data_IF_910111769053
#
_entry.id   IF_910111769053
#
_cell.length_a   1.000
_cell.length_b   1.000
_cell.length_c   1.000
_cell.angle_alpha   90.00
_cell.angle_beta   90.00
_cell.angle_gamma   90.00
#
_symmetry.space_group_name_H-M   'P 1'
#
loop_
_entity.id
_entity.type
_entity.pdbx_description
1 polymer ?
#
# COMPACT_ATOMS: atom_id res chain seq x y z
N UNK A 1 -5.95 -66.10 47.20
CA UNK A 1 -5.96 -66.82 45.90
C UNK A 1 -5.69 -65.95 44.61
N UNK A 2 -4.78 -65.24 44.38
CA UNK A 2 -4.29 -65.88 43.11
C UNK A 2 -4.64 -65.30 42.04
N UNK A 3 -4.17 -64.52 40.95
CA UNK A 3 -2.70 -64.66 40.35
C UNK A 3 -2.02 -62.83 39.82
N UNK A 4 -1.05 -62.89 39.48
CA UNK A 4 -0.58 -62.07 39.33
C UNK A 4 -0.31 -62.17 37.86
N UNK A 5 -0.28 -60.93 36.82
CA UNK A 5 0.70 -60.74 35.84
C UNK A 5 0.65 -59.12 35.26
N UNK A 6 1.87 -58.86 35.39
CA UNK A 6 1.75 -57.35 35.39
C UNK A 6 2.31 -56.76 33.40
N UNK A 7 1.82 -55.84 32.98
CA UNK A 7 2.73 -55.10 31.47
C UNK A 7 2.36 -53.84 31.46
N UNK A 8 3.51 -53.10 31.61
CA UNK A 8 3.64 -51.70 32.06
C UNK A 8 3.73 -51.27 30.29
N UNK A 9 2.77 -49.90 30.41
CA UNK A 9 2.45 -49.33 29.38
C UNK A 9 4.29 -48.78 28.60
N UNK A 10 4.22 -48.80 27.29
CA UNK A 10 5.56 -48.12 26.75
C UNK A 10 5.70 -47.38 26.38
N UNK A 11 6.40 -46.55 26.84
CA UNK A 11 7.17 -45.20 26.04
C UNK A 11 7.53 -45.22 24.61
N UNK A 12 7.11 -44.78 23.36
CA UNK A 12 7.58 -44.48 22.34
C UNK A 12 7.19 -43.14 21.93
N UNK A 13 8.55 -42.56 22.39
CA UNK A 13 9.21 -41.26 21.89
C UNK A 13 9.18 -40.94 19.83
N UNK A 14 8.14 -40.31 18.87
CA UNK A 14 8.74 -39.99 18.04
C UNK A 14 8.07 -38.44 17.49
N UNK A 15 8.99 -37.73 17.84
CA UNK A 15 9.22 -36.43 16.95
C UNK A 15 8.67 -35.95 15.84
N UNK A 16 7.30 -36.04 15.67
CA UNK A 16 6.78 -34.54 14.15
C UNK A 16 7.17 -33.31 14.48
N UNK A 17 7.82 -33.62 13.40
CA UNK A 17 8.81 -32.12 13.02
C UNK A 17 7.67 -31.02 12.73
N UNK A 18 7.28 -30.24 13.87
CA UNK A 18 6.73 -29.38 12.90
C UNK A 18 6.96 -28.36 12.49
N UNK A 19 6.88 -27.66 10.83
CA UNK A 19 6.96 -26.83 10.39
C UNK A 19 7.20 -25.41 11.24
N UNK A 20 8.02 -24.29 11.62
CA UNK A 20 7.65 -22.89 11.93
C UNK A 20 7.16 -22.01 11.29
N UNK A 21 6.07 -21.55 11.61
CA UNK A 21 5.30 -20.35 11.31
C UNK A 21 6.27 -19.43 10.91
N UNK A 22 6.49 -18.85 10.22
CA UNK A 22 7.09 -17.72 9.51
C UNK A 22 6.69 -16.42 10.20
N UNK A 23 7.61 -15.97 10.93
CA UNK A 23 8.10 -14.89 11.72
C UNK A 23 8.02 -13.47 11.01
N UNK A 24 7.62 -12.67 11.48
CA UNK A 24 7.18 -11.35 10.81
C UNK A 24 8.52 -10.23 11.39
N UNK A 25 9.39 -10.50 10.85
CA UNK A 25 10.49 -9.35 10.86
C UNK A 25 11.50 -9.30 9.63
N UNK A 26 11.00 -8.54 8.46
CA UNK A 26 11.97 -8.24 7.75
C UNK A 26 11.59 -6.80 6.93
N UNK A 27 12.33 -5.41 7.50
CA UNK A 27 12.39 -4.75 6.85
C UNK A 27 13.97 -4.47 6.78
N UNK A 28 14.61 -4.39 5.50
CA UNK A 28 16.38 -4.67 5.97
C UNK A 28 16.78 -3.24 5.78
N UNK A 29 17.01 -2.87 7.32
CA UNK A 29 17.52 -2.14 7.87
C UNK A 29 19.30 -2.48 7.35
N UNK A 30 19.92 -1.78 6.73
CA UNK A 30 21.23 -1.55 6.70
C UNK A 30 22.11 -0.92 7.65
N UNK A 31 22.91 -1.68 8.97
CA UNK A 31 23.56 -1.01 9.54
C UNK A 31 24.92 -1.79 9.07
N UNK A 32 25.75 -0.22 9.03
CA UNK A 32 26.99 -0.51 8.48
C UNK A 32 28.18 0.02 9.66
N UNK A 33 28.97 -1.19 9.95
CA UNK A 33 30.05 -0.78 11.32
C UNK A 33 31.13 0.07 10.55
N UNK A 34 31.56 1.22 11.02
CA UNK A 34 32.65 1.44 10.84
C UNK A 34 33.91 0.87 11.36
N UNK A 35 34.63 0.22 10.46
CA UNK A 35 35.92 0.05 10.85
C UNK A 35 36.68 -0.62 9.65
N UNK A 36 37.50 0.03 8.74
CA UNK A 36 38.67 -0.84 8.73
C UNK A 36 38.94 0.42 6.64
N UNK A 37 40.08 0.63 7.07
CA UNK A 37 40.80 1.43 5.49
C UNK A 37 41.72 0.39 5.46
N UNK A 38 41.33 -0.20 4.16
CA UNK A 38 42.00 -0.89 2.83
C UNK A 38 41.73 -0.86 1.76
N UNK A 39 42.43 -0.12 1.02
CA UNK A 39 42.97 0.33 -0.36
C UNK A 39 42.47 -1.36 -0.99
N UNK A 40 41.45 -0.97 -2.30
CA UNK A 40 41.39 -1.44 -3.52
C UNK A 40 40.77 -0.62 -4.60
N UNK A 41 41.89 -1.10 -5.86
CA UNK A 41 41.78 -0.40 -6.76
C UNK A 41 40.29 -0.18 -7.52
N UNK A 42 39.86 0.67 -8.26
CA UNK A 42 38.89 0.78 -8.93
C UNK A 42 38.95 0.61 -10.29
N UNK A 43 38.01 -0.89 -10.66
CA UNK A 43 37.89 -1.20 -12.42
C UNK A 43 36.65 -1.07 -12.51
N UNK A 44 37.06 0.00 -13.51
CA UNK A 44 35.18 0.67 -14.24
C UNK A 44 35.09 -0.53 -14.96
N UNK A 45 33.30 -0.51 -14.41
CA UNK A 45 32.50 -1.94 -15.52
C UNK A 45 31.31 -0.67 -15.92
N UNK A 46 31.28 0.12 -16.72
CA UNK A 46 30.44 0.40 -17.28
C UNK A 46 28.86 -0.64 -17.77
N UNK A 47 28.60 -1.01 -17.02
CA UNK A 47 27.71 -2.48 -16.92
C UNK A 47 26.34 -1.76 -16.57
N UNK A 48 26.42 -0.45 -15.42
CA UNK A 48 24.93 -0.30 -15.02
C UNK A 48 24.10 0.83 -15.37
N UNK A 49 24.58 1.63 -16.17
CA UNK A 49 23.30 2.68 -17.02
C UNK A 49 22.86 1.61 -18.08
N UNK A 50 23.80 0.84 -18.86
CA UNK A 50 23.03 0.12 -19.52
C UNK A 50 21.44 -0.99 -19.19
N UNK A 51 21.84 -1.06 -18.31
CA UNK A 51 20.87 -2.08 -17.36
C UNK A 51 19.69 -1.67 -17.18
N UNK A 52 19.84 -0.28 -16.89
CA UNK A 52 18.33 0.92 -16.70
C UNK A 52 18.11 1.72 -17.43
N UNK A 53 19.01 1.74 -18.71
CA UNK A 53 18.22 2.28 -20.07
C UNK A 53 17.31 1.20 -20.53
N UNK A 54 18.07 -0.04 -20.71
CA UNK A 54 17.51 -1.55 -21.07
C UNK A 54 15.68 -1.77 -20.60
N UNK A 55 15.76 -1.71 -19.23
CA UNK A 55 14.70 -1.55 -18.25
C UNK A 55 13.87 -0.45 -18.72
N UNK A 56 14.07 0.51 -18.92
CA UNK A 56 13.30 1.59 -19.69
C UNK A 56 12.75 1.33 -20.86
N UNK A 57 13.79 1.35 -21.67
CA UNK A 57 13.22 0.50 -23.52
C UNK A 57 12.41 -0.30 -23.53
N UNK A 58 12.49 -1.63 -22.24
CA UNK A 58 11.53 -2.36 -22.65
C UNK A 58 9.90 -2.17 -22.06
N UNK A 59 10.13 -1.24 -20.97
CA UNK A 59 8.89 -0.14 -20.20
C UNK A 59 7.96 0.69 -21.53
N UNK A 60 8.67 0.67 -23.19
CA UNK A 60 7.93 1.30 -24.41
C UNK A 60 6.98 0.03 -24.90
N UNK A 61 6.85 -0.69 -24.85
CA UNK A 61 6.81 -2.17 -25.41
C UNK A 61 5.81 -2.59 -25.28
N UNK A 62 5.29 -2.06 -23.93
CA UNK A 62 3.78 -2.58 -23.66
C UNK A 62 2.46 -1.24 -24.09
N UNK A 63 1.83 -1.54 -25.28
CA UNK A 63 0.68 -1.43 -25.72
C UNK A 63 0.13 -0.08 -26.39
N UNK A 64 -0.73 -0.04 -27.13
CA UNK A 64 -1.40 1.02 -28.24
C UNK A 64 -2.15 1.92 -27.45
N UNK A 65 -1.69 3.30 -27.68
CA UNK A 65 -1.85 4.51 -26.82
C UNK A 65 -3.11 4.61 -26.52
N UNK A 66 -3.90 4.78 -25.34
CA UNK A 66 -4.85 4.47 -24.99
C UNK A 66 -5.30 6.35 -25.02
N UNK A 67 -6.47 6.78 -25.20
CA UNK A 67 -6.96 8.47 -25.47
C UNK A 67 -6.48 8.59 -24.18
N UNK A 68 -6.57 10.33 -24.36
CA UNK A 68 -5.25 11.41 -23.60
C UNK A 68 -6.66 11.32 -22.31
N UNK A 69 -6.06 11.55 -21.27
CA UNK A 69 -6.77 11.34 -20.32
C UNK A 69 -6.48 12.86 -19.35
N UNK A 70 -7.51 14.05 -19.02
CA UNK A 70 -7.26 14.71 -18.29
C UNK A 70 -7.22 14.80 -16.85
N UNK A 71 -6.43 14.68 -16.62
CA UNK A 71 -6.83 14.97 -14.52
C UNK A 71 -6.79 15.92 -14.09
N UNK A 72 -7.75 16.64 -14.76
CA UNK A 72 -8.24 17.80 -13.85
C UNK A 72 -8.02 18.22 -12.32
N UNK A 73 -7.77 19.51 -12.42
CA UNK A 73 -7.63 20.26 -10.74
C UNK A 73 -8.58 19.70 -10.13
N UNK A 74 -9.75 19.04 -10.28
CA UNK A 74 -11.33 18.65 -9.67
C UNK A 74 -10.98 17.69 -8.54
N UNK A 75 -11.76 17.23 -7.11
CA UNK A 75 -11.47 16.63 -6.19
C UNK A 75 -11.52 15.02 -6.92
N UNK A 76 -10.49 14.63 -6.19
CA UNK A 76 -10.45 13.05 -6.33
C UNK A 76 -11.04 11.86 -5.17
N UNK A 77 -11.67 10.91 -4.95
CA UNK A 77 -11.61 9.81 -4.30
C UNK A 77 -10.59 8.63 -3.95
N UNK A 78 -10.13 9.32 -3.29
CA UNK A 78 -8.58 8.03 -3.06
C UNK A 78 -8.81 6.90 -2.17
N UNK A 79 -8.69 5.82 -1.81
CA UNK A 79 -9.32 4.68 -1.49
C UNK A 79 -7.29 4.62 -0.36
N UNK A 80 -7.46 4.59 0.61
CA UNK A 80 -6.72 4.15 1.30
C UNK A 80 -6.47 2.82 2.02
N UNK A 81 -5.13 2.20 2.05
CA UNK A 81 -5.89 0.78 3.03
C UNK A 81 -5.60 1.19 4.42
N UNK A 82 -4.91 1.88 4.62
CA UNK A 82 -4.66 2.15 6.07
C UNK A 82 -4.62 3.59 6.65
N UNK A 83 -4.36 3.95 7.77
CA UNK A 83 -4.25 5.26 8.15
C UNK A 83 -2.81 5.99 7.70
N UNK A 84 -2.43 5.84 6.71
CA UNK A 84 -1.11 6.57 6.59
C UNK A 84 -0.86 6.66 4.58
N UNK A 85 -1.45 5.36 4.09
CA UNK A 85 -0.84 4.93 2.90
C UNK A 85 -1.42 6.12 1.98
N UNK A 86 -2.23 6.60 1.89
CA UNK A 86 -2.34 7.63 1.05
C UNK A 86 -1.80 8.59 0.72
N UNK A 87 -1.33 9.38 1.94
CA UNK A 87 -1.02 10.42 2.33
C UNK A 87 0.58 10.36 1.65
N UNK A 88 1.53 9.14 2.19
CA UNK A 88 2.53 8.36 1.91
C UNK A 88 2.85 8.28 0.16
N UNK A 89 1.66 7.97 -0.24
CA UNK A 89 1.72 7.57 -1.73
C UNK A 89 1.21 8.48 -2.59
N UNK A 90 0.33 9.72 -2.12
CA UNK A 90 -0.43 10.76 -2.96
C UNK A 90 -0.43 12.25 -2.02
N UNK A 91 0.10 11.95 -1.41
CA UNK A 91 0.25 13.54 -0.50
C UNK A 91 0.35 14.90 -1.21
N UNK A 92 1.17 14.63 -2.58
CA UNK A 92 1.27 15.74 -3.29
C UNK A 92 -0.36 15.81 -4.17
N UNK A 93 -0.43 15.15 -4.68
CA UNK A 93 -2.00 14.37 -5.61
C UNK A 93 -3.45 15.52 -5.03
N UNK A 94 -3.06 15.14 -3.22
CA UNK A 94 -3.86 15.72 -2.58
C UNK A 94 -3.98 16.99 -2.52
N UNK A 95 -2.64 17.65 -1.94
CA UNK A 95 -2.27 18.93 -1.59
C UNK A 95 -2.98 19.90 -3.30
N UNK A 96 -2.58 19.39 -4.21
CA UNK A 96 -3.13 19.40 -5.20
C UNK A 96 -4.53 20.04 -5.71
N UNK A 97 -5.19 18.91 -4.87
CA UNK A 97 -6.87 18.87 -5.01
C UNK A 97 -7.69 18.98 -3.59
N UNK A 98 -7.38 20.33 -3.19
CA UNK A 98 -8.20 20.66 -1.97
C UNK A 98 -9.78 20.00 -2.55
N UNK A 99 -10.55 19.67 -1.22
CA UNK A 99 -11.51 19.09 -1.07
C UNK A 99 -11.52 17.64 -1.17
N UNK A 100 -10.77 17.10 -1.68
CA UNK A 100 -10.93 15.08 -2.28
C UNK A 100 -10.98 14.60 -1.05
N UNK A 101 -11.59 13.27 -1.00
CA UNK A 101 -11.64 12.75 -0.21
C UNK A 101 -10.64 11.44 0.00
N UNK A 102 -10.46 10.88 1.05
CA UNK A 102 -9.57 10.08 1.40
C UNK A 102 -10.46 8.83 2.32
N UNK A 103 -10.66 7.83 1.86
CA UNK A 103 -11.51 6.91 2.16
C UNK A 103 -10.42 5.87 2.42
N UNK A 104 -10.37 5.76 3.76
CA UNK A 104 -9.53 4.58 4.62
C UNK A 104 -10.11 3.37 5.18
N UNK A 105 -9.81 2.39 4.63
CA UNK A 105 -10.75 0.89 4.45
C UNK A 105 -10.50 0.08 6.15
N UNK A 106 -8.91 0.10 6.83
CA UNK A 106 -9.15 -0.57 7.17
C UNK A 106 -9.07 0.33 8.90
N UNK A 107 -10.32 1.11 9.60
CA UNK A 107 -9.54 1.72 10.58
C UNK A 107 -11.03 1.27 11.78
N UNK A 108 -11.49 -0.15 11.98
CA UNK A 108 -11.91 -0.53 12.90
C UNK A 108 -11.18 -0.63 14.30
N UNK A 109 -11.46 -0.69 15.33
CA UNK A 109 -11.21 -0.87 16.66
C UNK A 109 -11.56 -2.52 17.35
N UNK A 110 -10.54 -3.01 17.07
CA UNK A 110 -10.95 -4.90 17.60
C UNK A 110 -11.24 -4.39 19.24
N UNK A 111 -12.39 -5.21 19.63
CA UNK A 111 -12.95 -5.91 20.77
C UNK A 111 -13.15 -7.16 21.70
N UNK A 112 -12.29 -7.80 22.33
CA UNK A 112 -11.22 -7.29 23.27
C UNK A 112 -9.97 -6.19 22.80
N UNK A 113 -9.40 -5.45 23.26
CA UNK A 113 -8.02 -4.73 22.91
C UNK A 113 -7.10 -5.72 22.70
N UNK A 114 -6.30 -6.08 21.60
CA UNK A 114 -5.44 -6.65 21.01
C UNK A 114 -4.23 -6.01 20.88
N UNK A 115 -2.68 -6.72 21.21
CA UNK A 115 -1.26 -6.43 21.35
C UNK A 115 -0.73 -6.93 19.92
N UNK A 116 -0.58 -6.21 19.00
CA UNK A 116 0.50 -6.23 18.11
C UNK A 116 2.47 -6.19 17.93
N UNK A 117 3.52 -6.85 17.27
CA UNK A 117 4.29 -5.75 17.73
C UNK A 117 4.26 -4.71 17.14
N UNK A 118 3.47 -4.93 15.71
CA UNK A 118 3.18 -3.54 15.10
C UNK A 118 3.06 -2.17 16.11
N UNK A 119 1.84 -2.50 16.90
CA UNK A 119 1.38 -1.63 17.88
C UNK A 119 2.38 -0.89 18.55
N UNK A 120 3.55 -1.75 19.20
CA UNK A 120 3.80 -1.83 20.17
C UNK A 120 5.05 -1.10 19.25
N UNK A 121 5.68 -0.92 18.30
CA UNK A 121 6.90 0.00 17.62
C UNK A 121 6.59 0.87 17.53
N UNK A 122 5.10 1.37 17.24
CA UNK A 122 4.84 2.37 17.27
C UNK A 122 4.29 3.63 18.42
N UNK A 123 4.85 2.81 19.50
CA UNK A 123 4.44 3.57 21.03
C UNK A 123 3.36 3.09 21.65
N UNK A 124 2.43 2.57 21.19
CA UNK A 124 1.07 2.34 21.83
C UNK A 124 1.05 0.85 22.67
N UNK A 125 0.07 0.34 23.76
CA UNK A 125 -0.04 -0.35 24.63
C UNK A 125 -0.72 -1.48 24.09
N UNK A 126 -2.01 -1.04 23.33
CA UNK A 126 -2.70 -1.99 22.39
C UNK A 126 -3.66 -1.04 21.63
N UNK A 127 -4.33 -2.30 20.51
CA UNK A 127 -5.15 -1.88 19.66
C UNK A 127 -5.84 -0.93 19.49
N UNK A 128 -6.34 -0.66 20.97
CA UNK A 128 -7.48 0.78 21.51
C UNK A 128 -6.52 2.03 21.02
N UNK A 129 -5.67 1.63 21.69
CA UNK A 129 -4.71 3.36 21.73
C UNK A 129 -4.14 3.64 20.38
N UNK A 130 -4.00 2.76 19.67
CA UNK A 130 -3.16 2.49 18.87
C UNK A 130 -3.99 3.04 17.35
N UNK A 131 -5.06 2.59 17.21
CA UNK A 131 -6.25 3.04 16.50
C UNK A 131 -6.74 4.84 16.76
N UNK A 132 -6.47 4.78 17.82
CA UNK A 132 -7.53 6.32 18.33
C UNK A 132 -6.33 7.17 18.37
N UNK A 133 -4.99 7.29 18.23
CA UNK A 133 -3.95 7.82 17.93
C UNK A 133 -4.10 8.11 16.81
N UNK A 134 -3.96 6.72 15.60
CA UNK A 134 -3.56 6.91 14.02
C UNK A 134 -4.58 7.83 13.39
N UNK A 135 -6.10 8.18 14.01
CA UNK A 135 -7.28 8.63 13.79
C UNK A 135 -6.87 9.97 13.44
N UNK A 136 -6.46 10.43 14.91
CA UNK A 136 -5.51 12.03 15.12
C UNK A 136 -5.05 12.30 14.20
N UNK A 137 -3.74 10.97 14.31
CA UNK A 137 -2.54 11.72 13.06
C UNK A 137 -3.22 11.43 11.56
N UNK A 138 -4.25 11.02 11.57
CA UNK A 138 -4.84 11.57 10.02
C UNK A 138 -5.47 12.31 9.72
N UNK A 139 -6.14 12.56 10.50
CA UNK A 139 -7.60 14.09 10.46
C UNK A 139 -6.01 15.17 10.69
N UNK A 140 -5.05 15.22 11.24
CA UNK A 140 -4.42 16.22 11.52
C UNK A 140 -3.30 15.68 9.67
N UNK A 141 -3.05 15.08 9.10
CA UNK A 141 -2.29 15.26 7.92
C UNK A 141 -3.36 15.56 6.87
N UNK A 142 -4.63 15.10 6.71
CA UNK A 142 -5.81 15.70 5.74
C UNK A 142 -5.58 16.89 5.91
N UNK A 143 -6.28 17.43 7.17
CA UNK A 143 -6.14 18.94 7.03
C UNK A 143 -5.08 19.62 6.49
N UNK A 144 -3.77 19.02 6.80
CA UNK A 144 -2.77 20.02 6.32
C UNK A 144 -2.99 19.65 4.78
N UNK A 145 -3.51 18.63 4.05
CA UNK A 145 -3.77 18.99 2.42
C UNK A 145 -4.98 19.51 1.91
N UNK A 146 -5.43 19.64 2.88
CA UNK A 146 -7.41 20.38 2.14
C UNK A 146 -8.51 19.38 2.03
N UNK A 147 -8.02 18.12 2.65
CA UNK A 147 -8.69 16.73 2.19
C UNK A 147 -9.61 16.26 3.29
N UNK A 148 -10.80 15.27 3.11
CA UNK A 148 -11.98 15.30 4.07
C UNK A 148 -11.25 13.30 4.13
N UNK A 149 -11.92 12.99 5.53
CA UNK A 149 -11.99 11.27 5.90
C UNK A 149 -12.79 10.79 5.53
N UNK A 150 -12.85 9.70 5.00
CA UNK A 150 -14.07 8.85 5.10
C UNK A 150 -13.64 7.20 5.72
N UNK A 151 -13.73 6.76 7.02
CA UNK A 151 -13.25 5.95 7.71
C UNK A 151 -13.92 4.53 7.38
N UNK A 152 -13.88 3.53 6.89
CA UNK A 152 -14.65 2.58 6.54
C UNK A 152 -14.26 1.29 8.26
N UNK A 153 -15.25 0.50 8.92
CA UNK A 153 -15.11 -0.20 9.99
C UNK A 153 -14.40 -1.54 10.03
N UNK A 154 -13.52 -1.99 8.69
CA UNK A 154 -12.33 -3.40 8.99
C UNK A 154 -11.47 -3.18 9.48
N UNK A 155 -11.28 -4.27 10.06
CA UNK A 155 -9.98 -4.77 10.98
C UNK A 155 -8.84 -4.97 9.97
N UNK A 156 -7.83 -4.01 9.94
CA UNK A 156 -6.36 -4.32 9.98
C UNK A 156 -6.21 -6.37 9.91
N UNK A 157 -5.47 -6.78 9.07
CA UNK A 157 -5.21 -8.54 8.94
C UNK A 157 -4.75 -8.36 10.30
N UNK A 158 -3.85 -7.43 10.95
CA UNK A 158 -3.25 -7.84 12.55
C UNK A 158 -4.05 -8.22 13.40
N UNK A 159 -5.61 -7.60 13.52
CA UNK A 159 -6.11 -7.82 14.45
C UNK A 159 -7.25 -8.94 14.30
N UNK A 160 -7.00 -9.88 12.93
CA UNK A 160 -7.87 -11.15 13.48
C UNK A 160 -8.89 -11.26 13.00
N UNK A 161 -9.57 -10.42 11.88
CA UNK A 161 -10.97 -10.64 11.28
C UNK A 161 -11.02 -10.06 9.85
N UNK A 162 -10.25 -10.41 8.74
CA UNK A 162 -9.92 -10.08 7.27
C UNK A 162 -11.28 -10.03 6.61
N UNK A 163 -11.38 -8.97 6.39
CA UNK A 163 -12.88 -8.70 5.58
C UNK A 163 -12.70 -9.77 4.12
N UNK A 164 -13.72 -10.03 3.42
CA UNK A 164 -13.86 -10.27 1.79
C UNK A 164 -13.67 -9.15 1.33
N UNK A 165 -12.72 -9.48 -0.22
CA UNK A 165 -12.92 -7.97 -0.82
C UNK A 165 -14.20 -7.28 -1.50
N UNK A 166 -15.05 -8.66 -1.24
CA UNK A 166 -16.45 -8.33 -1.42
C UNK A 166 -17.23 -7.16 -1.24
N UNK A 167 -17.08 -7.31 0.36
CA UNK A 167 -17.52 -7.02 1.38
C UNK A 167 -17.31 -5.31 1.47
N UNK A 168 -15.71 -5.32 1.55
CA UNK A 168 -14.55 -4.26 1.15
C UNK A 168 -15.05 -3.38 -0.19
N UNK A 169 -15.45 -4.01 -1.77
CA UNK A 169 -15.98 -3.22 -2.25
C UNK A 169 -17.62 -2.40 -2.27
N UNK A 170 -18.42 -3.16 -1.47
CA UNK A 170 -19.58 -2.82 -1.40
C UNK A 170 -19.56 -1.28 -0.37
N UNK A 171 -18.78 -1.44 0.86
CA UNK A 171 -18.98 -0.69 1.37
C UNK A 171 -17.86 0.62 0.83
N UNK A 172 -17.06 0.29 -0.01
CA UNK A 172 -16.38 1.07 -0.58
C UNK A 172 -17.33 1.67 -1.85
N UNK A 173 -18.13 1.53 -2.26
CA UNK A 173 -19.28 2.10 -3.39
C UNK A 173 -20.30 2.65 -2.67
N UNK A 174 -20.53 2.20 -1.41
CA UNK A 174 -21.49 3.57 -0.51
C UNK A 174 -20.60 4.32 -0.25
N UNK A 175 -19.59 4.69 0.05
CA UNK A 175 -18.80 5.75 0.71
C UNK A 175 -18.75 6.61 -0.89
N UNK A 176 -18.21 6.27 -1.65
CA UNK A 176 -18.46 6.95 -3.02
C UNK A 176 -19.63 7.59 -3.56
N UNK A 177 -20.20 7.14 -3.64
CA UNK A 177 -21.50 7.82 -3.81
C UNK A 177 -21.98 8.72 -2.76
N UNK A 178 -21.91 8.44 -1.86
CA UNK A 178 -22.30 9.53 -0.45
C UNK A 178 -21.29 10.84 -0.54
N UNK A 179 -20.29 10.39 -1.58
CA UNK A 179 -19.06 11.60 -1.23
C UNK A 179 -19.03 12.03 -2.62
N UNK A 180 -20.12 12.19 -3.68
CA UNK A 180 -20.00 12.84 -4.79
C UNK A 180 -19.92 11.94 -6.40
N UNK A 181 -19.38 10.92 -6.01
CA UNK A 181 -18.50 9.75 -7.10
C UNK A 181 -17.40 10.89 -7.73
N UNK A 182 -16.72 10.76 -7.41
CA UNK A 182 -15.55 11.72 -7.58
C UNK A 182 -14.38 10.68 -8.30
N UNK A 183 -13.56 11.40 -8.80
CA UNK A 183 -12.65 9.91 -9.86
C UNK A 183 -11.97 9.29 -8.91
N UNK A 184 -11.96 8.24 -9.35
CA UNK A 184 -11.30 7.34 -7.91
C UNK A 184 -9.94 6.94 -8.40
N UNK A 185 -8.77 7.34 -7.15
CA UNK A 185 -7.40 6.84 -7.37
C UNK A 185 -7.42 5.33 -6.21
N UNK A 186 -6.89 4.44 -6.61
CA UNK A 186 -6.83 3.35 -5.73
C UNK A 186 -5.75 2.80 -5.70
N UNK A 187 -5.09 2.14 -4.47
CA UNK A 187 -3.89 1.04 -4.82
C UNK A 187 -3.39 0.15 -5.38
N UNK A 188 -2.40 -0.07 -5.79
CA UNK A 188 -2.05 -0.75 -6.94
C UNK A 188 -1.95 -2.45 -6.09
N UNK A 189 -2.27 -2.24 -5.13
CA UNK A 189 -2.04 -3.65 -4.30
C UNK A 189 -0.36 -3.94 -4.10
N UNK A 190 0.62 -3.31 -2.98
CA UNK A 190 1.85 -3.72 -3.15
C UNK A 190 2.36 -4.72 -1.86
N UNK A 191 2.64 -5.59 -1.98
CA UNK A 191 3.22 -6.50 -0.77
C UNK A 191 2.54 -7.07 0.06
N UNK A 192 1.37 -5.72 1.30
CA UNK A 192 0.74 -6.38 2.16
C UNK A 192 -0.50 -7.20 1.45
N UNK A 193 -0.86 -7.86 2.33
CA UNK A 193 -1.84 -8.32 2.39
C UNK A 193 -3.48 -7.49 1.79
N UNK A 194 -3.37 -6.74 3.07
CA UNK A 194 -4.64 -5.69 3.00
C UNK A 194 -4.32 -4.99 1.90
N UNK A 195 -2.85 -4.60 1.45
CA UNK A 195 -3.58 -3.79 0.03
C UNK A 195 -3.53 -4.77 -1.23
N UNK A 196 -3.47 -5.41 -1.64
CA UNK A 196 -3.26 -6.68 -2.16
C UNK A 196 -5.49 -6.89 -2.16
N UNK A 197 -6.22 -6.90 -1.06
CA UNK A 197 -7.00 -6.75 -0.36
C UNK A 197 -7.89 -5.77 -1.49
N UNK A 198 -7.32 -5.02 -0.56
CA UNK A 198 -8.34 -3.35 -1.34
C UNK A 198 -7.89 -3.22 -2.69
N UNK A 199 -6.90 -3.44 -3.08
CA UNK A 199 -7.18 -3.40 -4.30
C UNK A 199 -7.53 -4.45 -5.43
N UNK A 200 -7.90 -5.53 -4.80
CA UNK A 200 -9.17 -6.12 -5.52
C UNK A 200 -10.43 -5.28 -5.14
N UNK A 201 -10.62 -5.15 -4.03
CA UNK A 201 -12.20 -4.77 -3.57
C UNK A 201 -12.12 -3.47 -4.38
N UNK A 202 -11.10 -2.64 -4.94
CA UNK A 202 -11.35 -1.31 -5.92
C UNK A 202 -11.75 -1.89 -6.98
N UNK A 203 -11.23 -3.00 -7.92
CA UNK A 203 -11.15 -3.62 -9.36
C UNK A 203 -12.51 -4.09 -9.44
N UNK A 204 -13.08 -4.98 -8.24
CA UNK A 204 -14.67 -5.47 -8.10
C UNK A 204 -15.74 -4.30 -8.11
N UNK A 205 -15.55 -3.06 -7.50
CA UNK A 205 -16.28 -1.82 -7.56
C UNK A 205 -16.48 -1.11 -9.11
N UNK A 206 -15.20 -1.04 -9.68
CA UNK A 206 -14.54 -0.61 -10.99
C UNK A 206 -15.33 -1.58 -11.81
N UNK A 207 -15.85 -2.65 -11.83
CA UNK A 207 -16.24 -3.66 -12.88
C UNK A 207 -18.05 -3.01 -12.45
N UNK A 208 -18.46 -3.78 -11.24
CA UNK A 208 -19.87 -3.43 -10.60
C UNK A 208 -20.45 -1.98 -11.16
N UNK A 209 -19.83 -0.94 -10.90
CA UNK A 209 -20.47 1.03 -10.81
C UNK A 209 -19.98 1.09 -12.07
N UNK A 210 -19.67 -0.15 -12.73
CA UNK A 210 -19.09 0.45 -14.57
C UNK A 210 -18.20 1.59 -14.33
N UNK A 211 -17.24 1.48 -13.70
CA UNK A 211 -16.63 3.21 -13.72
C UNK A 211 -15.91 3.63 -15.27
N UNK A 212 -15.25 4.73 -15.20
CA UNK A 212 -14.10 5.08 -16.38
C UNK A 212 -12.60 4.56 -15.77
N UNK A 213 -12.02 4.66 -16.72
CA UNK A 213 -10.39 4.48 -16.70
C UNK A 213 -10.40 4.41 -14.82
N UNK A 214 -9.14 3.60 -14.18
CA UNK A 214 -9.32 4.08 -12.50
C UNK A 214 -7.25 4.51 -12.84
N UNK A 215 -7.10 5.25 -12.01
CA UNK A 215 -5.90 5.79 -11.67
C UNK A 215 -5.42 4.93 -10.39
N UNK A 216 -4.34 4.10 -10.58
CA UNK A 216 -3.92 3.90 -9.36
C UNK A 216 -1.90 3.97 -8.84
N UNK A 217 -2.01 4.14 -7.67
CA UNK A 217 -0.83 4.51 -7.04
C UNK A 217 -0.19 3.24 -6.63
N UNK A 218 1.32 3.62 -6.98
CA UNK A 218 2.33 2.25 -6.55
C UNK A 218 2.42 2.97 -4.65
N UNK A 219 2.29 2.26 -4.23
CA UNK A 219 1.92 2.35 -2.62
C UNK A 219 3.38 2.57 -2.14
N UNK A 220 3.51 3.87 -1.50
CA UNK A 220 4.99 4.17 -0.47
C UNK A 220 4.95 3.47 0.94
N UNK A 221 6.05 2.82 1.01
CA UNK A 221 7.03 2.75 1.06
C UNK A 221 7.54 1.36 0.05
N UNK A 222 6.79 0.61 -0.30
CA UNK A 222 6.26 -0.69 -0.66
C UNK A 222 7.19 -0.77 -2.36
N UNK A 223 6.82 0.28 -3.00
CA UNK A 223 7.16 0.31 -4.28
C UNK A 223 8.51 0.27 -5.02
N UNK A 224 9.54 0.62 -3.61
CA UNK A 224 10.99 0.76 -3.67
C UNK A 224 11.24 -0.90 -3.44
N UNK A 225 10.66 -1.76 -3.23
CA UNK A 225 10.96 -3.53 -2.58
C UNK A 225 11.23 -3.63 -3.87
N UNK A 226 12.58 -4.19 -3.94
CA UNK A 226 13.13 -4.99 -5.30
C UNK A 226 11.72 -6.27 -5.76
N UNK A 227 11.74 -5.76 -7.64
CA UNK A 227 10.93 -6.83 -7.98
C UNK A 227 9.11 -6.38 -7.20
N UNK A 228 8.81 -5.99 -6.10
CA UNK A 228 7.12 -6.42 -5.72
C UNK A 228 6.23 -5.47 -6.36
N UNK A 229 6.90 -4.50 -7.24
CA UNK A 229 6.05 -3.20 -8.20
C UNK A 229 5.84 -4.77 -8.89
N UNK A 230 7.34 -4.99 -9.76
CA UNK A 230 6.85 -5.40 -11.39
C UNK A 230 6.17 -6.63 -11.08
N UNK A 231 6.40 -7.42 -10.28
CA UNK A 231 5.55 -8.86 -10.07
C UNK A 231 4.05 -8.79 -9.94
N UNK A 232 3.35 -7.65 -9.39
CA UNK A 232 2.21 -7.49 -9.21
C UNK A 232 1.98 -6.99 -10.49
N UNK A 233 2.21 -5.82 -11.41
CA UNK A 233 2.01 -5.63 -12.60
C UNK A 233 1.78 -7.24 -13.37
N UNK A 234 2.94 -7.75 -13.29
CA UNK A 234 3.06 -9.18 -14.05
C UNK A 234 2.07 -10.04 -13.50
N UNK A 235 1.46 -10.13 -12.65
CA UNK A 235 0.31 -10.80 -12.20
C UNK A 235 -1.18 -10.58 -12.68
N UNK A 236 -0.87 -9.04 -12.61
CA UNK A 236 -2.49 -8.45 -13.57
C UNK A 236 -2.57 -8.40 -14.60
N UNK A 237 -1.45 -8.09 -15.43
CA UNK A 237 -1.54 -8.73 -17.05
C UNK A 237 -1.78 -9.65 -17.16
N UNK A 238 -1.03 -11.20 -16.55
CA UNK A 238 -1.96 -12.43 -17.00
C UNK A 238 -3.35 -12.36 -16.26
N UNK A 239 -3.70 -11.75 -15.43
CA UNK A 239 -5.20 -11.36 -15.58
C UNK A 239 -5.89 -10.42 -16.69
N UNK A 240 -5.45 -10.11 -17.57
CA UNK A 240 -5.66 -9.25 -19.00
C UNK A 240 -5.45 -8.08 -18.71
N UNK A 241 -5.76 -7.77 -17.71
CA UNK A 241 -5.44 -5.91 -17.45
C UNK A 241 -4.72 -5.27 -18.36
N UNK A 242 -4.69 -4.09 -18.16
CA UNK A 242 -4.05 -3.16 -19.44
C UNK A 242 -3.60 -2.57 -18.67
N UNK A 243 -2.03 -1.49 -18.62
CA UNK A 243 -1.92 -0.29 -17.83
C UNK A 243 -1.25 0.87 -18.84
N UNK A 244 -1.78 1.89 -18.78
CA UNK A 244 -0.87 2.53 -19.55
C UNK A 244 -0.34 3.59 -18.38
N UNK A 245 1.08 4.09 -18.34
CA UNK A 245 1.55 4.97 -17.37
C UNK A 245 0.87 6.35 -17.81
N UNK A 246 0.88 6.57 -17.11
CA UNK A 246 0.85 8.45 -16.65
C UNK A 246 1.90 9.06 -17.53
N UNK A 247 1.77 9.37 -19.01
CA UNK A 247 2.86 9.84 -19.52
C UNK A 247 3.77 10.98 -18.30
N UNK A 248 4.68 11.33 -18.84
CA UNK A 248 5.42 12.50 -17.67
C UNK A 248 4.94 13.65 -17.97
N UNK A 249 4.14 13.82 -19.14
CA UNK A 249 3.42 15.29 -19.12
C UNK A 249 2.53 15.20 -18.17
N UNK A 250 1.71 14.08 -18.14
CA UNK A 250 0.32 13.95 -17.35
C UNK A 250 0.43 13.83 -15.96
N UNK A 251 1.50 13.17 -15.62
CA UNK A 251 2.58 13.10 -13.94
C UNK A 251 2.96 14.31 -13.65
N UNK A 252 3.63 15.16 -14.65
CA UNK A 252 4.48 16.71 -14.40
C UNK A 252 3.57 17.52 -14.77
N UNK A 253 2.62 17.39 -15.26
CA UNK A 253 1.87 18.63 -15.12
C UNK A 253 1.74 19.24 -14.02
N UNK A 254 2.19 20.81 -14.93
CA UNK A 254 2.08 21.83 -13.69
C UNK A 254 1.18 22.44 -12.58
N UNK A 255 -0.28 21.60 -13.52
CA UNK A 255 -1.71 21.59 -12.23
C UNK A 255 -1.31 20.59 -11.15
N UNK A 256 -0.80 19.76 -11.49
CA UNK A 256 -0.51 18.56 -10.55
C UNK A 256 0.60 19.01 -9.46
N UNK A 257 1.53 19.97 -9.53
CA UNK A 257 2.55 20.37 -8.83
C UNK A 257 2.33 22.16 -8.81
N UNK A 258 1.24 21.79 -7.94
CA UNK A 258 0.94 23.11 -7.08
C UNK A 258 2.23 23.69 -6.08
N UNK A 259 2.73 25.04 -6.40
CA UNK A 259 3.93 25.33 -5.34
C UNK A 259 3.50 24.85 -4.15
N UNK A 260 4.33 24.20 -3.07
CA UNK A 260 4.24 23.76 -2.26
C UNK A 260 3.70 22.45 -1.61
N UNK A 261 2.95 21.58 -2.99
CA UNK A 261 2.75 20.49 -2.53
C UNK A 261 3.53 19.56 -1.51
N UNK A 262 4.56 19.39 -2.49
CA UNK A 262 5.78 18.88 -1.99
C UNK A 262 5.93 19.20 -0.40
N UNK A 263 5.53 20.34 0.04
CA UNK A 263 5.81 20.92 1.74
C UNK A 263 4.96 20.88 2.09
N UNK A 264 3.94 20.68 1.64
CA UNK A 264 2.32 20.29 2.36
C UNK A 264 2.37 18.53 2.80
N UNK A 265 2.73 17.63 1.52
CA UNK A 265 2.75 16.27 1.44
C UNK A 265 4.09 15.78 2.82
N UNK A 266 5.28 16.60 2.99
CA UNK A 266 6.05 16.29 4.07
C UNK A 266 5.33 16.68 5.23
N UNK A 267 4.80 17.83 5.41
CA UNK A 267 3.99 18.15 7.18
C UNK A 267 2.97 17.09 6.99
N UNK A 268 2.35 16.45 5.88
CA UNK A 268 1.11 15.89 6.50
C UNK A 268 1.90 14.70 6.55
N UNK A 269 3.09 13.75 6.36
CA UNK A 269 3.48 12.50 6.48
C UNK A 269 3.98 12.43 7.85
N UNK A 270 4.76 13.80 8.27
CA UNK A 270 5.15 14.09 9.78
C UNK A 270 4.06 13.85 10.72
N UNK A 271 2.60 14.31 10.39
CA UNK A 271 1.62 14.03 11.04
C UNK A 271 2.13 12.52 11.87
N UNK A 272 2.10 11.72 10.66
CA UNK A 272 1.83 10.37 11.43
C UNK A 272 3.23 10.00 12.15
N UNK A 273 3.00 10.26 13.72
CA UNK A 273 4.25 10.25 14.28
C UNK A 273 4.20 8.61 14.58
N UNK A 274 3.18 7.88 15.35
CA UNK A 274 3.13 6.85 15.52
C UNK A 274 4.03 5.82 14.62
N UNK A 275 3.42 6.34 12.87
CA UNK A 275 3.82 5.12 11.96
C UNK A 275 5.63 5.66 11.74
N UNK A 276 5.60 6.55 11.90
CA UNK A 276 7.46 7.11 11.43
C UNK A 276 8.07 6.63 12.97
N UNK A 277 7.88 6.44 13.31
CA UNK A 277 8.43 5.60 14.77
C UNK A 277 8.11 4.34 14.25
N UNK A 278 7.47 3.67 13.98
CA UNK A 278 7.26 2.04 13.69
C UNK A 278 8.47 1.99 12.62
N UNK A 279 8.01 2.80 11.79
CA UNK A 279 9.34 2.37 11.01
C UNK A 279 10.62 2.83 11.03
N UNK A 280 11.19 2.83 12.61
CA UNK A 280 12.13 3.06 13.84
C UNK A 280 13.09 4.82 13.27
N UNK A 281 12.08 5.48 13.27
CA UNK A 281 11.74 6.59 13.13
C UNK A 281 12.85 7.03 11.72
N UNK A 282 13.22 5.93 11.23
CA UNK A 282 14.00 6.29 9.59
C UNK A 282 13.05 6.87 8.78
N UNK A 283 12.50 7.88 8.42
CA UNK A 283 11.55 8.46 6.87
C UNK A 283 12.34 7.59 6.23
N UNK A 284 11.32 6.96 5.48
CA UNK A 284 12.00 5.99 4.35
C UNK A 284 12.08 7.05 3.12
N UNK A 285 13.75 6.89 2.40
CA UNK A 285 14.09 7.90 1.09
C UNK A 285 12.70 7.74 0.63
N UNK A 286 11.93 6.71 0.75
CA UNK A 286 10.94 6.59 -0.56
C UNK A 286 10.09 7.62 -0.39
N UNK A 287 9.18 8.34 0.94
CA UNK A 287 8.38 9.10 1.13
C UNK A 287 8.39 10.26 0.40
N UNK A 288 9.92 10.59 -0.24
CA UNK A 288 10.32 11.95 -0.61
C UNK A 288 10.40 11.90 -1.99
N UNK A 289 10.18 10.34 -2.53
CA UNK A 289 10.30 10.31 -3.82
C UNK A 289 8.97 10.73 -4.62
N UNK A 290 9.26 11.15 -6.12
CA UNK A 290 7.93 11.25 -6.99
C UNK A 290 7.27 10.36 -6.77
N UNK A 291 5.84 10.67 -6.95
CA UNK A 291 4.62 9.95 -6.59
C UNK A 291 4.41 9.46 -8.06
N UNK A 292 4.03 7.87 -7.96
CA UNK A 292 3.97 7.09 -9.15
C UNK A 292 2.27 6.90 -9.35
N UNK A 293 1.61 6.78 -10.28
CA UNK A 293 0.53 6.68 -11.19
C UNK A 293 0.50 5.94 -12.45
N UNK A 294 -0.57 4.99 -12.23
CA UNK A 294 -0.62 4.21 -14.23
C UNK A 294 -1.97 4.26 -13.79
N UNK A 295 -2.81 4.48 -15.40
CA UNK A 295 -4.03 4.11 -15.53
C UNK A 295 -4.16 2.80 -15.77
N UNK A 296 -5.36 2.38 -15.14
CA UNK A 296 -6.16 0.58 -15.33
C UNK A 296 -6.94 1.26 -16.37
N UNK A 297 -6.62 0.47 -17.64
CA UNK A 297 -8.17 0.55 -18.78
C UNK A 297 -8.94 -0.44 -18.18
N UNK A 298 -9.97 -0.40 -18.25
CA UNK A 298 -11.16 -1.23 -17.31
C UNK A 298 -11.95 -1.71 -18.96
N UNK A 299 -11.43 -3.07 -19.37
CA UNK A 299 -12.28 -3.81 -20.56
C UNK A 299 -13.48 -4.40 -20.47
N UNK A 300 -14.22 -3.70 -20.68
CA UNK A 300 -15.69 -4.01 -20.46
C UNK A 300 -16.54 -5.47 -21.03
N UNK A 301 -15.25 -5.71 -21.69
CA UNK A 301 -15.94 -6.79 -23.21
C UNK A 301 -15.68 -8.37 -22.24
N UNK A 302 -14.91 -8.50 -21.41
CA UNK A 302 -14.29 -9.72 -20.22
C UNK A 302 -14.48 -9.58 -19.04
N UNK A 303 -15.30 -10.54 -18.50
CA UNK A 303 -15.01 -10.42 -16.82
C UNK A 303 -13.58 -11.10 -16.46
N UNK A 304 -13.14 -10.65 -15.10
CA UNK A 304 -12.56 -10.59 -14.87
C UNK A 304 -12.20 -12.40 -14.75
N UNK A 305 -10.82 -13.00 -15.34
CA UNK A 305 -10.51 -14.24 -14.96
C UNK A 305 -10.32 -14.66 -13.43
N UNK A 306 -10.78 -15.34 -12.92
CA UNK A 306 -10.68 -15.76 -11.35
C UNK A 306 -9.01 -16.89 -11.30
#
# INVERSE_FOLDING_TARGET
MASRSSRRPRRDSRSSCGRPLASPSEWPGRSCPKSCVATCRFRSSDGSASALASSLRRRRDMQAPLPSFSLDVAPCFVVSPHLDDAVFSCGMLLASRPGSVVCTVFCGIPQPPMRTPWDQSAGHSDSTQAMRSRIVEDEQALALLGARAVRLPFFDSQYEATPSSAEVAQALATAWRQNGRLPVVAPLGLHHSDHVLVADACRLLAHEQRLPDMILYEESPYRTIPAVARRRYEALNRQGYRFALLSESQANDPSMRRAGAANAKWRAVHAYRSQLRAFNDAHPHDLTEPERYVRLAIDRARPPRR
#
